data_IF_959578390337
#
_entry.id   IF_959578390337
#
_cell.length_a   1.000
_cell.length_b   1.000
_cell.length_c   1.000
_cell.angle_alpha   90.00
_cell.angle_beta   90.00
_cell.angle_gamma   90.00
#
_symmetry.space_group_name_H-M   'P 1'
#
loop_
_entity.id
_entity.type
_entity.pdbx_description
1 polymer ?
#
# COMPACT_ATOMS: atom_id res chain seq x y z
N UNK A 1 -1.72 17.23 -41.80
CA UNK A 1 -1.98 17.64 -40.52
C UNK A 1 -3.27 16.96 -39.71
N UNK A 2 -4.38 17.38 -40.62
CA UNK A 2 -5.73 17.06 -40.48
C UNK A 2 -5.97 14.91 -40.06
N UNK A 3 -5.49 14.74 -40.98
CA UNK A 3 -5.56 13.37 -40.51
C UNK A 3 -5.08 12.37 -39.20
N UNK A 4 -3.63 12.72 -38.84
CA UNK A 4 -3.45 12.54 -37.70
C UNK A 4 -4.67 13.27 -36.36
N UNK A 5 -5.05 13.98 -36.53
CA UNK A 5 -5.81 14.52 -35.44
C UNK A 5 -7.20 13.71 -35.67
N UNK A 6 -7.74 13.38 -36.29
CA UNK A 6 -8.83 12.58 -36.95
C UNK A 6 -8.49 11.05 -36.17
N UNK A 7 -7.28 10.89 -36.27
CA UNK A 7 -7.19 8.84 -35.77
C UNK A 7 -6.61 9.06 -34.25
N UNK A 8 -5.99 10.29 -33.96
CA UNK A 8 -6.09 10.09 -32.39
C UNK A 8 -7.42 10.43 -31.65
N UNK A 9 -8.26 11.00 -32.53
CA UNK A 9 -9.44 11.30 -31.85
C UNK A 9 -10.13 10.09 -31.94
N UNK A 10 -10.28 9.60 -32.66
CA UNK A 10 -11.01 7.97 -32.76
C UNK A 10 -10.21 6.67 -31.66
N UNK A 11 -9.19 7.00 -31.75
CA UNK A 11 -8.37 5.80 -30.60
C UNK A 11 -8.85 6.35 -29.11
N UNK A 12 -8.88 7.96 -28.95
CA UNK A 12 -9.42 8.45 -27.85
C UNK A 12 -10.78 7.82 -26.95
N UNK A 13 -11.43 8.00 -28.59
CA UNK A 13 -12.95 7.35 -28.11
C UNK A 13 -12.89 6.01 -27.60
N UNK A 14 -12.16 5.17 -28.41
CA UNK A 14 -12.31 3.42 -28.15
C UNK A 14 -11.82 3.29 -27.02
N UNK A 15 -10.63 3.87 -26.15
CA UNK A 15 -10.18 3.97 -25.33
C UNK A 15 -11.20 3.93 -24.10
N UNK A 16 -12.04 5.40 -24.10
CA UNK A 16 -12.91 5.95 -23.33
C UNK A 16 -14.09 4.67 -23.23
N UNK A 17 -14.61 4.07 -24.44
CA UNK A 17 -15.37 3.13 -24.18
C UNK A 17 -15.39 1.90 -23.30
N UNK A 18 -14.29 1.37 -23.89
CA UNK A 18 -13.66 0.22 -23.40
C UNK A 18 -13.73 0.59 -21.65
N UNK A 19 -13.19 1.64 -21.10
CA UNK A 19 -13.02 2.08 -19.67
C UNK A 19 -14.04 2.34 -19.53
N UNK A 20 -14.95 2.39 -19.94
CA UNK A 20 -16.52 2.33 -19.47
C UNK A 20 -17.02 1.33 -19.54
N UNK A 21 -16.57 0.10 -20.23
CA UNK A 21 -17.11 -0.54 -20.21
C UNK A 21 -16.41 -1.96 -19.49
N UNK A 22 -15.32 -1.71 -18.78
CA UNK A 22 -14.53 -2.12 -17.61
C UNK A 22 -15.19 -1.75 -16.55
N UNK A 23 -15.48 -0.40 -16.25
CA UNK A 23 -16.10 0.58 -14.84
C UNK A 23 -17.59 -0.48 -15.04
N UNK A 24 -18.25 -0.37 -15.98
CA UNK A 24 -19.71 -1.12 -16.01
C UNK A 24 -19.71 -2.48 -15.28
N UNK A 25 -18.57 -3.47 -16.23
CA UNK A 25 -18.24 -4.56 -15.67
C UNK A 25 -17.76 -4.73 -14.16
N UNK A 26 -16.93 -4.10 -13.37
CA UNK A 26 -16.66 -4.05 -12.24
C UNK A 26 -17.67 -3.58 -11.60
N UNK A 27 -19.12 -2.57 -12.00
CA UNK A 27 -19.85 -2.45 -10.91
C UNK A 27 -20.70 -3.44 -11.12
N UNK A 28 -21.20 -3.94 -12.29
CA UNK A 28 -22.54 -5.27 -11.91
C UNK A 28 -21.37 -6.25 -11.48
N UNK A 29 -20.18 -7.00 -11.33
CA UNK A 29 -19.87 -7.43 -10.06
C UNK A 29 -19.69 -7.41 -9.09
N UNK A 30 -19.49 -6.29 -8.60
CA UNK A 30 -19.91 -5.50 -7.09
C UNK A 30 -21.42 -5.97 -6.67
N UNK A 31 -22.18 -5.47 -7.80
CA UNK A 31 -24.09 -5.44 -7.83
C UNK A 31 -24.12 -7.64 -7.04
N UNK A 32 -23.63 -8.23 -8.43
CA UNK A 32 -23.63 -9.83 -8.26
C UNK A 32 -23.29 -10.32 -7.00
N UNK A 33 -22.13 -10.17 -6.46
CA UNK A 33 -21.73 -10.39 -5.28
C UNK A 33 -22.14 -9.80 -3.75
N UNK A 34 -23.08 -8.21 -4.09
CA UNK A 34 -23.51 -7.93 -3.12
C UNK A 34 -25.14 -8.72 -2.99
N UNK A 35 -25.53 -9.08 -4.09
CA UNK A 35 -26.60 -10.11 -3.95
C UNK A 35 -26.58 -11.24 -3.07
N UNK A 36 -25.21 -11.70 -3.78
CA UNK A 36 -25.10 -13.30 -3.16
C UNK A 36 -24.57 -13.34 -1.99
N UNK A 37 -24.09 -12.28 -1.67
CA UNK A 37 -23.95 -12.12 0.34
C UNK A 37 -25.21 -11.93 1.02
N UNK A 38 -25.89 -11.12 0.60
CA UNK A 38 -27.62 -10.90 0.78
C UNK A 38 -28.17 -12.61 1.15
N UNK A 39 -28.17 -13.71 0.62
CA UNK A 39 -28.43 -14.53 0.26
C UNK A 39 -28.05 -16.17 1.57
N UNK A 40 -26.69 -15.50 2.09
CA UNK A 40 -26.17 -16.29 2.75
C UNK A 40 -27.11 -16.01 4.27
N UNK A 41 -27.20 -16.88 5.46
CA UNK A 41 -27.88 -16.89 6.67
C UNK A 41 -26.52 -16.04 7.44
N UNK A 42 -26.89 -14.79 8.68
CA UNK A 42 -26.07 -14.09 9.29
C UNK A 42 -24.85 -15.14 10.22
N UNK A 43 -25.55 -16.38 10.60
CA UNK A 43 -24.58 -17.58 11.18
C UNK A 43 -23.20 -17.81 10.20
N UNK A 44 -23.68 -17.95 8.95
CA UNK A 44 -23.13 -18.81 7.34
C UNK A 44 -21.58 -17.53 7.29
N UNK A 45 -22.44 -16.14 7.58
CA UNK A 45 -21.52 -15.01 7.14
C UNK A 45 -20.48 -14.86 8.18
N UNK A 46 -20.74 -15.15 9.00
CA UNK A 46 -20.01 -14.93 10.76
C UNK A 46 -18.74 -16.00 10.53
N UNK A 47 -19.20 -17.53 9.96
CA UNK A 47 -18.62 -18.49 10.09
C UNK A 47 -17.40 -18.26 9.35
N UNK A 48 -17.91 -17.83 8.05
CA UNK A 48 -16.66 -17.53 6.60
C UNK A 48 -15.95 -16.09 7.09
N UNK A 49 -16.37 -15.35 7.89
CA UNK A 49 -15.37 -14.29 7.95
C UNK A 49 -14.26 -14.46 9.13
N UNK A 50 -14.58 -15.15 9.97
CA UNK A 50 -13.74 -16.06 10.78
C UNK A 50 -12.85 -17.17 10.22
N UNK A 51 -13.18 -17.67 9.62
CA UNK A 51 -12.59 -18.62 7.73
C UNK A 51 -11.42 -17.44 7.61
N UNK A 52 -12.26 -16.53 6.47
CA UNK A 52 -10.64 -15.32 6.15
C UNK A 52 -9.94 -14.87 7.02
N UNK A 53 -10.34 -14.38 8.10
CA UNK A 53 -9.36 -13.99 9.30
C UNK A 53 -8.32 -14.78 9.93
N UNK A 54 -8.56 -16.20 9.66
CA UNK A 54 -7.98 -17.64 9.84
C UNK A 54 -6.96 -17.63 8.95
N UNK A 55 -7.05 -17.44 7.78
CA UNK A 55 -6.52 -17.46 6.76
C UNK A 55 -5.66 -16.61 6.26
N UNK A 56 -5.70 -15.77 6.57
CA UNK A 56 -5.51 -14.51 6.25
C UNK A 56 -4.31 -14.06 7.27
N UNK A 57 -4.41 -14.52 9.04
CA UNK A 57 -3.46 -14.69 9.95
C UNK A 57 -2.32 -15.47 8.96
N UNK A 58 -2.75 -16.68 8.79
CA UNK A 58 -1.72 -17.90 8.20
C UNK A 58 -0.72 -17.48 7.22
N UNK A 59 -1.13 -16.70 5.96
CA UNK A 59 -0.61 -16.05 4.68
C UNK A 59 -0.15 -14.99 5.60
N UNK A 60 -0.29 -13.90 6.70
CA UNK A 60 0.89 -12.66 7.18
C UNK A 60 1.75 -13.54 7.57
N UNK A 61 1.88 -14.65 8.60
CA UNK A 61 2.85 -15.26 9.60
C UNK A 61 4.22 -15.63 8.06
N UNK A 62 3.61 -16.33 7.22
CA UNK A 62 4.33 -16.78 6.12
C UNK A 62 4.61 -15.99 5.32
N UNK A 63 4.38 -15.06 4.77
CA UNK A 63 4.69 -13.33 4.43
C UNK A 63 5.66 -12.96 5.37
N UNK A 64 5.61 -12.59 6.90
CA UNK A 64 6.64 -12.37 7.84
C UNK A 64 8.23 -13.56 7.59
N UNK A 65 7.95 -14.87 7.49
CA UNK A 65 9.49 -15.61 6.97
C UNK A 65 9.26 -14.59 6.19
N UNK A 66 9.00 -14.94 4.72
CA UNK A 66 9.30 -15.23 3.66
C UNK A 66 10.09 -13.41 3.63
N UNK A 67 9.77 -12.83 4.13
CA UNK A 67 10.26 -11.14 4.00
C UNK A 67 11.73 -11.28 5.26
N UNK A 68 11.39 -12.14 6.10
CA UNK A 68 12.63 -12.15 6.90
C UNK A 68 14.37 -13.11 6.31
N UNK A 69 13.32 -13.99 5.49
CA UNK A 69 14.57 -14.75 4.38
C UNK A 69 14.99 -13.57 3.40
N UNK A 70 14.69 -13.56 2.28
CA UNK A 70 14.44 -12.31 2.10
C UNK A 70 15.13 -11.14 2.28
N UNK A 71 15.39 -10.45 3.43
CA UNK A 71 15.88 -9.10 3.80
C UNK A 71 17.38 -10.19 4.18
N UNK A 72 17.33 -11.07 4.91
CA UNK A 72 18.82 -11.52 5.33
C UNK A 72 19.90 -12.02 3.83
N UNK A 73 19.16 -12.38 2.95
CA UNK A 73 19.56 -12.47 1.63
C UNK A 73 20.28 -11.58 0.93
N UNK A 74 19.41 -10.61 1.07
CA UNK A 74 19.42 -9.25 0.38
C UNK A 74 20.91 -8.79 1.32
N UNK A 75 20.66 -8.57 2.50
CA UNK A 75 21.86 -8.12 3.03
C UNK A 75 23.26 -8.44 2.79
N UNK A 76 23.24 -9.98 3.01
CA UNK A 76 24.44 -10.47 2.20
C UNK A 76 24.99 -10.68 1.20
N UNK A 77 23.86 -10.53 -0.03
CA UNK A 77 24.20 -9.80 -1.52
C UNK A 77 24.89 -8.53 -1.80
N UNK A 78 24.40 -7.55 -0.95
CA UNK A 78 24.88 -6.21 -0.71
C UNK A 78 26.50 -6.41 -0.23
N UNK A 79 26.34 -7.00 1.11
CA UNK A 79 27.97 -7.04 1.41
C UNK A 79 28.73 -8.00 0.84
N UNK A 80 28.23 -9.02 -0.25
CA UNK A 80 29.33 -9.23 -1.08
C UNK A 80 29.35 -8.57 -2.01
N UNK A 81 28.58 -8.07 -2.76
CA UNK A 81 28.65 -6.76 -3.69
C UNK A 81 29.07 -5.80 -3.37
N UNK A 82 29.71 -5.06 -2.14
CA UNK A 82 30.52 -4.03 -1.64
C UNK A 82 31.94 -4.55 -1.70
N UNK A 83 31.96 -5.57 -1.33
CA UNK A 83 33.71 -6.08 -1.14
C UNK A 83 33.94 -6.61 -2.37
N UNK A 84 33.36 -7.09 -3.51
CA UNK A 84 33.67 -7.41 -4.74
C UNK A 84 33.67 -5.93 -5.80
N UNK A 85 32.80 -4.66 -5.02
CA UNK A 85 32.97 -3.50 -5.97
C UNK A 85 31.72 -3.93 -6.89
N UNK A 86 30.80 -4.67 -7.38
CA UNK A 86 29.84 -5.14 -8.00
C UNK A 86 28.69 -3.81 -7.73
N UNK A 87 29.00 -2.93 -7.11
CA UNK A 87 27.61 -2.14 -7.14
C UNK A 87 27.02 -1.27 -8.00
N UNK A 88 27.33 -1.31 -9.34
CA UNK A 88 26.84 -1.02 -10.52
C UNK A 88 26.64 -2.62 -11.87
N UNK A 89 27.12 -3.88 -10.99
CA UNK A 89 26.77 -4.96 -11.87
C UNK A 89 25.15 -4.93 -11.98
N UNK A 90 24.57 -5.54 -13.24
CA UNK A 90 23.29 -5.84 -13.66
C UNK A 90 23.61 -7.52 -13.84
N UNK A 91 22.56 -8.31 -12.95
CA UNK A 91 22.68 -9.48 -12.93
C UNK A 91 20.98 -9.63 -14.33
N UNK A 92 21.32 -10.72 -15.13
CA UNK A 92 19.63 -11.29 -16.23
C UNK A 92 19.29 -11.91 -15.09
N UNK A 93 18.23 -11.73 -15.16
CA UNK A 93 17.17 -12.93 -14.73
C UNK A 93 16.28 -13.22 -16.24
N UNK A 94 15.10 -14.47 -15.40
CA UNK A 94 14.31 -15.11 -16.73
C UNK A 94 12.88 -14.32 -16.86
N UNK A 95 13.15 -13.05 -15.34
CA UNK A 95 11.90 -12.14 -15.69
C UNK A 95 12.48 -10.48 -15.75
N UNK A 96 13.06 -10.63 -15.65
CA UNK A 96 14.17 -8.93 -16.45
C UNK A 96 15.46 -8.67 -15.60
N UNK A 97 15.68 -7.78 -15.29
CA UNK A 97 16.91 -7.71 -15.03
C UNK A 97 17.31 -6.98 -12.94
N UNK A 98 17.99 -7.63 -11.97
CA UNK A 98 18.56 -7.36 -11.20
C UNK A 98 19.47 -6.21 -10.95
N UNK A 99 19.86 -4.89 -10.09
CA UNK A 99 20.56 -3.99 -10.01
C UNK A 99 20.99 -3.46 -8.60
N UNK A 100 21.91 -3.87 -7.86
CA UNK A 100 22.23 -3.12 -7.03
C UNK A 100 22.03 -1.52 -6.71
N UNK A 101 21.18 -0.94 -5.83
CA UNK A 101 20.74 0.34 -6.19
C UNK A 101 20.71 0.82 -4.63
N UNK A 102 20.82 2.15 -4.24
CA UNK A 102 20.92 2.59 -3.10
C UNK A 102 19.46 3.49 -4.03
N UNK A 103 18.65 3.73 -2.95
CA UNK A 103 17.59 4.23 -2.63
C UNK A 103 17.58 5.47 -1.68
N UNK A 104 17.29 6.64 -1.80
CA UNK A 104 17.26 7.65 -0.78
C UNK A 104 16.18 7.80 0.12
N UNK A 105 15.47 6.88 1.08
CA UNK A 105 13.98 7.02 1.38
C UNK A 105 14.35 8.59 2.28
N UNK A 106 13.40 9.43 2.31
CA UNK A 106 13.06 10.38 3.21
C UNK A 106 12.09 9.73 4.22
N UNK A 107 12.47 10.26 5.36
CA UNK A 107 11.64 9.37 6.20
C UNK A 107 10.18 10.26 6.79
N UNK A 108 9.43 9.35 7.23
CA UNK A 108 7.85 9.98 7.08
C UNK A 108 7.47 11.38 7.81
N UNK A 109 6.48 11.89 7.72
CA UNK A 109 6.45 13.18 8.41
C UNK A 109 5.55 12.76 9.45
N UNK A 110 6.26 11.97 10.56
CA UNK A 110 5.61 12.08 11.88
C UNK A 110 5.39 13.11 12.63
N UNK A 111 4.30 13.19 13.59
CA UNK A 111 4.17 14.68 14.57
C UNK A 111 5.54 14.71 15.01
N UNK A 112 6.40 13.16 15.71
CA UNK A 112 7.34 13.45 16.38
C UNK A 112 8.57 14.28 15.68
N UNK A 113 8.41 14.24 14.12
CA UNK A 113 9.46 14.72 13.42
C UNK A 113 9.19 16.20 13.37
N UNK A 114 7.70 16.71 13.20
CA UNK A 114 7.52 17.62 13.36
C UNK A 114 7.56 18.67 14.17
N UNK A 115 7.52 18.00 15.64
CA UNK A 115 7.55 18.51 16.84
C UNK A 115 9.17 19.04 17.17
N UNK A 116 10.30 18.13 16.60
CA UNK A 116 11.39 18.33 16.89
C UNK A 116 11.57 19.33 15.81
N UNK A 117 11.44 19.16 14.90
CA UNK A 117 12.07 20.01 13.08
C UNK A 117 11.21 21.81 13.58
N UNK A 118 10.12 21.83 14.51
CA UNK A 118 9.38 23.21 14.41
C UNK A 118 10.05 23.30 16.14
N UNK A 119 10.82 22.92 17.08
CA UNK A 119 11.85 23.17 18.41
C UNK A 119 12.51 23.56 18.22
N UNK A 120 13.13 23.05 16.86
CA UNK A 120 14.68 23.44 16.33
C UNK A 120 14.72 25.26 15.69
N UNK A 121 13.70 25.56 15.31
CA UNK A 121 13.70 26.59 14.59
C UNK A 121 12.47 27.64 15.91
N UNK A 122 11.76 27.14 16.46
CA UNK A 122 10.91 28.46 17.94
C UNK A 122 11.61 27.73 19.19
N UNK A 123 12.07 28.77 19.78
CA UNK A 123 12.38 28.73 21.18
C UNK A 123 11.69 28.40 22.12
N UNK A 124 10.33 28.60 21.95
CA UNK A 124 9.11 28.34 23.17
C UNK A 124 8.74 27.17 22.63
N UNK A 125 8.84 26.29 23.33
CA UNK A 125 8.57 24.81 23.04
C UNK A 125 6.82 24.47 23.57
N UNK A 126 5.93 25.77 23.93
CA UNK A 126 5.08 25.59 24.95
C UNK A 126 4.14 26.21 23.20
N UNK A 127 4.73 26.70 22.56
CA UNK A 127 4.06 27.51 20.95
C UNK A 127 4.02 25.97 20.19
N UNK A 128 5.52 25.12 20.29
CA UNK A 128 5.78 24.15 18.86
C UNK A 128 4.68 23.04 19.72
N UNK A 129 4.76 22.82 20.75
CA UNK A 129 3.46 21.78 21.48
C UNK A 129 1.93 22.36 20.80
N UNK A 130 1.37 23.89 21.32
CA UNK A 130 0.41 24.41 20.71
C UNK A 130 0.05 23.57 19.03
N UNK A 131 1.03 24.42 18.14
CA UNK A 131 0.30 24.08 17.14
C UNK A 131 0.60 22.59 16.28
N UNK A 132 1.30 21.54 17.23
CA UNK A 132 1.10 20.35 16.56
C UNK A 132 -0.70 19.48 17.29
N UNK A 133 -0.96 19.98 18.22
CA UNK A 133 -2.03 20.06 18.52
C UNK A 133 -3.03 20.58 18.18
N UNK A 134 -2.69 21.66 17.87
CA UNK A 134 -3.53 22.15 16.38
C UNK A 134 -4.16 21.21 15.54
N UNK A 135 -2.65 21.39 14.40
CA UNK A 135 -2.45 19.96 13.65
C UNK A 135 -3.67 19.18 13.53
N UNK A 136 -3.29 18.02 14.76
CA UNK A 136 -4.04 17.00 14.96
C UNK A 136 -5.70 17.21 15.28
N UNK A 137 -6.20 18.09 15.75
CA UNK A 137 -7.41 18.33 16.07
C UNK A 137 -7.63 18.97 14.56
N UNK A 138 -7.32 19.00 13.66
CA UNK A 138 -7.76 19.55 12.83
C UNK A 138 -8.24 18.71 11.88
N UNK A 139 -7.49 17.53 12.09
CA UNK A 139 -7.46 16.27 10.86
C UNK A 139 -8.75 15.93 11.18
N UNK A 140 -9.05 15.31 9.92
CA UNK A 140 -10.32 14.51 9.99
C UNK A 140 -10.37 13.07 10.84
N UNK A 141 -11.06 12.72 11.41
CA UNK A 141 -11.52 11.88 12.17
C UNK A 141 -12.15 10.82 11.53
N UNK A 142 -12.36 10.52 10.69
CA UNK A 142 -13.04 8.83 10.20
C UNK A 142 -13.19 7.87 11.73
N UNK A 143 -14.29 7.77 12.08
CA UNK A 143 -15.03 6.18 12.80
C UNK A 143 -15.53 5.45 12.17
N UNK A 144 -14.72 4.61 11.39
CA UNK A 144 -15.08 3.52 11.28
C UNK A 144 -15.39 1.68 12.03
N UNK A 145 -16.46 1.75 11.56
CA UNK A 145 -17.15 0.44 12.68
C UNK A 145 -16.77 -0.72 11.85
N UNK A 146 -15.99 -1.65 12.83
CA UNK A 146 -15.05 -2.75 12.01
C UNK A 146 -15.20 -3.69 13.48
N UNK A 147 -15.40 -4.87 12.46
CA UNK A 147 -15.38 -6.52 13.75
C UNK A 147 -14.10 -6.62 13.92
N UNK A 148 -13.78 -6.40 15.25
CA UNK A 148 -12.55 -7.66 15.52
C UNK A 148 -12.55 -8.60 16.96
N UNK A 149 -11.78 -9.22 16.81
CA UNK A 149 -11.58 -10.48 17.12
C UNK A 149 -10.61 -9.77 18.16
N UNK A 150 -11.01 -10.28 19.48
CA UNK A 150 -10.42 -10.30 20.92
C UNK A 150 -9.89 -11.65 20.81
N UNK A 151 -9.01 -11.94 21.40
CA UNK A 151 -8.19 -13.57 21.96
C UNK A 151 -8.70 -13.17 23.17
N UNK A 152 -8.86 -14.44 24.49
CA UNK A 152 -8.86 -14.20 25.94
C UNK A 152 -7.38 -14.72 25.69
N UNK A 153 -6.84 -14.42 26.19
CA UNK A 153 -5.18 -15.20 26.84
C UNK A 153 -5.38 -15.54 28.05
#
# INVERSE_FOLDING_TARGET
MCIIKLKISQHLYVLNIIFIFFVLIFKIYDNFLSKLYKLMSFEQQIQQWVSIDNKIRLLNDQIKELREKKTKLSDNLNDYAKENNLSNATIQISDGKLKFASTKVQSPLTFKYLEKSLGEIIKNENQVKQIVEYIKSKREVKVVSEIKRFSNN
#
